data_IF_214384288988
#
_entry.id   IF_214384288988
#
_cell.length_a   1.000
_cell.length_b   1.000
_cell.length_c   1.000
_cell.angle_alpha   90.00
_cell.angle_beta   90.00
_cell.angle_gamma   90.00
#
_symmetry.space_group_name_H-M   'P 1'
#
loop_
_entity.id
_entity.type
_entity.pdbx_description
1 polymer ?
#
# COMPACT_ATOMS: atom_id res chain seq x y z
N UNK A 1 -45.96 -7.90 22.02
CA UNK A 1 -45.60 -6.90 22.31
C UNK A 1 -45.39 -5.29 21.34
N UNK A 2 -45.61 -4.36 22.23
CA UNK A 2 -45.63 -2.84 21.37
C UNK A 2 -44.12 -2.33 21.09
N UNK A 3 -44.18 -2.02 19.42
CA UNK A 3 -43.71 -1.60 19.01
C UNK A 3 -43.26 0.14 19.04
N UNK A 4 -42.35 0.68 20.04
CA UNK A 4 -42.43 2.16 20.57
C UNK A 4 -41.56 2.83 19.24
N UNK A 5 -42.41 3.55 18.23
CA UNK A 5 -41.88 3.84 17.06
C UNK A 5 -41.72 5.32 17.56
N UNK A 6 -40.91 5.98 18.63
CA UNK A 6 -40.09 6.63 18.79
C UNK A 6 -38.87 6.30 19.08
N UNK A 7 -38.81 5.08 19.39
CA UNK A 7 -37.30 4.50 19.64
C UNK A 7 -36.68 4.23 18.26
N UNK A 8 -37.53 3.72 17.19
CA UNK A 8 -37.27 3.15 16.43
C UNK A 8 -36.61 4.51 15.45
N UNK A 9 -37.26 5.73 15.56
CA UNK A 9 -37.10 6.68 15.27
C UNK A 9 -35.82 7.15 15.69
N UNK A 10 -35.65 7.14 16.67
CA UNK A 10 -34.04 7.59 17.66
C UNK A 10 -32.98 6.63 16.87
N UNK A 11 -33.04 5.29 17.12
CA UNK A 11 -32.08 4.30 16.49
C UNK A 11 -31.92 4.56 14.32
N UNK A 12 -33.42 4.88 13.80
CA UNK A 12 -32.71 5.46 12.15
C UNK A 12 -31.61 6.75 12.64
N UNK A 13 -31.95 7.78 12.97
CA UNK A 13 -31.74 9.35 13.47
C UNK A 13 -29.91 9.07 13.57
N UNK A 14 -29.85 7.82 14.74
CA UNK A 14 -28.73 7.74 15.04
C UNK A 14 -27.43 6.96 14.01
N UNK A 15 -28.62 5.90 13.39
CA UNK A 15 -27.54 5.16 12.55
C UNK A 15 -27.44 5.82 11.22
N UNK A 16 -28.20 6.70 10.75
CA UNK A 16 -27.74 8.26 9.65
C UNK A 16 -26.67 8.95 10.10
N UNK A 17 -26.42 9.62 11.55
CA UNK A 17 -25.83 10.44 11.88
C UNK A 17 -23.93 9.67 11.93
N UNK A 18 -24.42 8.41 12.54
CA UNK A 18 -22.98 8.02 12.01
C UNK A 18 -22.34 7.40 11.32
N UNK A 19 -23.28 7.12 9.91
CA UNK A 19 -23.15 6.69 8.76
C UNK A 19 -22.40 8.28 8.04
N UNK A 20 -23.05 9.15 8.48
CA UNK A 20 -22.72 10.40 8.05
C UNK A 20 -21.09 11.37 8.56
N UNK A 21 -20.96 10.77 9.53
CA UNK A 21 -19.22 11.07 10.52
C UNK A 21 -18.45 10.16 9.94
N UNK A 22 -17.60 10.89 8.95
CA UNK A 22 -16.70 10.66 8.19
C UNK A 22 -15.67 11.12 9.49
N UNK A 23 -15.08 10.50 9.93
CA UNK A 23 -13.39 10.66 10.55
C UNK A 23 -12.26 10.74 9.41
N UNK A 24 -11.79 12.02 9.35
CA UNK A 24 -10.53 11.84 8.24
C UNK A 24 -9.74 10.63 8.91
N UNK A 25 -9.11 10.39 8.21
CA UNK A 25 -7.90 9.29 7.95
C UNK A 25 -6.30 9.52 7.98
N UNK A 26 -5.26 9.05 8.64
CA UNK A 26 -4.24 9.39 8.42
C UNK A 26 -3.25 8.59 8.05
N UNK A 27 -2.44 9.11 7.04
CA UNK A 27 -1.61 8.66 5.94
C UNK A 27 -0.22 8.52 6.57
N UNK A 28 0.57 7.74 6.29
CA UNK A 28 1.99 7.63 7.13
C UNK A 28 2.75 7.08 5.36
N UNK A 29 3.67 7.47 5.40
CA UNK A 29 4.61 7.13 5.02
C UNK A 29 5.72 6.04 5.62
N UNK A 30 6.38 4.84 4.85
CA UNK A 30 6.70 3.59 6.02
C UNK A 30 8.16 3.12 4.99
N UNK A 31 8.92 3.28 5.15
CA UNK A 31 10.14 2.22 4.15
C UNK A 31 11.49 2.77 4.33
N UNK A 32 11.65 3.79 4.94
CA UNK A 32 13.07 4.94 5.08
C UNK A 32 13.88 4.63 5.88
N UNK A 33 13.45 4.01 6.96
CA UNK A 33 14.74 3.76 8.40
C UNK A 33 14.32 2.79 9.03
N UNK A 34 15.65 1.78 8.97
CA UNK A 34 15.14 0.11 8.82
C UNK A 34 14.88 0.27 10.91
N UNK A 35 14.81 1.30 11.11
CA UNK A 35 14.78 1.23 13.10
C UNK A 35 13.41 1.89 13.52
N UNK A 36 12.63 1.68 12.33
CA UNK A 36 11.04 2.28 12.55
C UNK A 36 10.23 1.06 12.49
N UNK A 37 10.54 -0.07 13.24
CA UNK A 37 9.73 -1.38 13.08
C UNK A 37 9.07 -2.04 11.41
N UNK A 38 8.36 -2.76 11.54
CA UNK A 38 7.81 -3.53 10.72
C UNK A 38 6.47 -3.16 10.19
N UNK A 39 6.33 -3.32 8.79
CA UNK A 39 5.10 -2.52 8.33
C UNK A 39 3.67 -3.19 9.31
N UNK A 40 3.84 -4.47 9.43
CA UNK A 40 3.09 -4.88 10.30
C UNK A 40 2.67 -4.85 12.02
N UNK A 41 4.02 -3.78 12.53
CA UNK A 41 3.79 -3.23 13.72
C UNK A 41 2.63 -2.05 13.31
N UNK A 42 3.49 -1.06 12.23
CA UNK A 42 3.02 -0.10 11.80
C UNK A 42 1.29 -0.17 11.76
N UNK A 43 1.16 -1.23 11.26
CA UNK A 43 -0.69 -1.33 10.90
C UNK A 43 -1.17 -2.17 11.88
N UNK A 44 -0.57 -2.45 12.63
CA UNK A 44 -1.32 -3.15 14.35
C UNK A 44 -1.43 -2.22 15.18
N UNK A 45 -1.20 -0.54 15.01
CA UNK A 45 -1.13 0.44 15.65
C UNK A 45 -2.55 0.75 15.13
N UNK A 46 -3.21 0.87 14.27
CA UNK A 46 -4.79 1.42 14.58
C UNK A 46 -4.56 2.64 14.32
N UNK A 47 -3.58 3.22 13.89
CA UNK A 47 -3.58 5.00 13.81
C UNK A 47 -3.57 5.34 12.53
N UNK A 48 -3.41 4.56 11.47
CA UNK A 48 -3.87 4.77 9.71
C UNK A 48 -4.62 4.21 9.33
N UNK A 49 -5.08 4.79 8.29
CA UNK A 49 -6.07 4.42 7.60
C UNK A 49 -5.23 3.69 6.11
N UNK A 50 -4.04 4.75 6.37
CA UNK A 50 -3.63 5.12 4.78
C UNK A 50 -1.47 4.83 4.89
N UNK A 51 -1.30 4.01 4.10
CA UNK A 51 0.10 3.66 4.34
C UNK A 51 0.90 3.09 2.85
N UNK A 52 1.76 4.53 2.62
CA UNK A 52 3.05 4.79 1.30
C UNK A 52 3.66 3.82 1.77
N UNK A 53 4.48 2.79 0.62
CA UNK A 53 5.54 2.19 1.39
C UNK A 53 6.54 3.00 0.16
N UNK A 54 7.48 3.59 0.63
CA UNK A 54 8.42 4.43 0.26
C UNK A 54 10.33 3.89 0.33
N UNK A 55 10.56 3.82 -1.21
CA UNK A 55 10.49 4.36 -2.48
C UNK A 55 10.61 3.42 -3.66
N UNK A 56 10.02 3.22 -4.61
CA UNK A 56 10.40 3.19 -5.77
C UNK A 56 11.23 4.29 -6.02
N UNK A 57 12.12 4.44 -6.14
CA UNK A 57 13.29 5.38 -6.50
C UNK A 57 13.88 5.62 -7.23
N UNK A 58 14.12 4.53 -8.76
CA UNK A 58 14.68 4.70 -9.67
C UNK A 58 13.53 3.55 -11.00
N UNK A 59 13.40 4.52 -11.81
CA UNK A 59 12.62 4.00 -12.97
C UNK A 59 12.59 5.16 -14.02
N UNK A 60 11.97 5.01 -15.10
CA UNK A 60 12.28 5.43 -16.43
C UNK A 60 13.89 5.61 -17.33
N UNK A 61 13.97 6.41 -18.21
CA UNK A 61 14.93 6.62 -19.49
C UNK A 61 15.80 5.48 -19.66
N UNK A 62 15.25 3.35 -19.94
CA UNK A 62 15.31 2.87 -19.99
C UNK A 62 16.26 1.92 -18.94
N UNK A 63 16.02 2.30 -17.64
CA UNK A 63 16.61 1.88 -16.59
C UNK A 63 15.83 0.51 -15.85
N UNK A 64 16.33 -0.22 -15.24
CA UNK A 64 15.86 -1.44 -14.35
C UNK A 64 15.12 -0.79 -13.31
N UNK A 65 13.93 -0.52 -13.17
CA UNK A 65 13.62 -0.01 -11.30
C UNK A 65 13.98 -0.90 -10.79
N UNK A 66 13.91 0.15 -9.10
CA UNK A 66 14.26 -0.04 -7.94
C UNK A 66 14.01 0.61 -7.14
N UNK A 67 12.98 -0.53 -5.71
CA UNK A 67 12.81 -0.19 -4.49
C UNK A 67 13.98 -0.30 -3.86
N UNK A 68 13.82 0.77 -2.99
CA UNK A 68 14.58 1.00 -1.85
C UNK A 68 14.05 1.27 -0.29
N UNK A 69 13.85 0.57 0.19
CA UNK A 69 13.19 0.16 1.81
C UNK A 69 14.27 0.38 2.80
N UNK A 70 15.48 1.05 2.79
CA UNK A 70 16.32 1.41 3.38
C UNK A 70 16.96 0.24 4.15
N UNK A 71 16.99 -0.01 5.06
CA UNK A 71 17.85 -0.88 6.19
C UNK A 71 16.87 -2.55 6.32
N UNK A 72 15.53 -2.18 6.23
CA UNK A 72 14.17 -3.09 6.31
C UNK A 72 14.60 -4.43 5.75
N UNK A 73 15.31 -4.31 4.29
CA UNK A 73 15.06 -5.68 3.44
C UNK A 73 15.93 -4.88 2.21
N UNK A 74 16.74 -5.87 1.53
CA UNK A 74 17.90 -5.96 0.17
C UNK A 74 16.61 -6.40 -0.97
N UNK A 75 16.19 -5.89 -1.87
CA UNK A 75 15.37 -6.46 -2.93
C UNK A 75 16.42 -6.90 -4.12
N UNK A 76 17.65 -6.59 -4.27
CA UNK A 76 17.97 -7.31 -4.99
C UNK A 76 18.91 -8.91 -4.38
N UNK A 77 18.22 -9.14 -3.19
CA UNK A 77 18.16 -10.86 -2.49
C UNK A 77 17.16 -11.40 -2.64
N UNK A 78 16.05 -10.93 -3.27
CA UNK A 78 14.42 -11.42 -2.90
C UNK A 78 14.03 -11.11 -1.48
N UNK A 79 15.02 -10.63 -0.57
CA UNK A 79 14.57 -10.87 0.99
C UNK A 79 13.10 -9.62 1.21
N UNK A 80 12.97 -8.50 0.20
CA UNK A 80 11.52 -7.96 -0.14
C UNK A 80 10.28 -8.58 0.12
N UNK A 81 10.52 -9.98 0.18
CA UNK A 81 9.18 -10.36 0.23
C UNK A 81 8.46 -10.64 1.33
N UNK A 82 8.95 -10.86 2.25
CA UNK A 82 8.16 -10.23 3.58
C UNK A 82 7.82 -9.42 3.71
N UNK A 83 7.78 -8.21 3.16
CA UNK A 83 6.94 -7.11 3.07
C UNK A 83 5.58 -7.24 2.20
N UNK A 84 5.66 -8.02 1.47
CA UNK A 84 4.48 -8.39 0.65
C UNK A 84 3.47 -8.88 2.03
N UNK A 85 3.69 -10.03 2.60
CA UNK A 85 3.07 -10.53 3.50
C UNK A 85 2.09 -9.31 4.69
N UNK A 86 3.73 -8.52 4.92
CA UNK A 86 3.13 -7.59 5.43
C UNK A 86 1.95 -6.18 5.11
N UNK A 87 1.91 -6.40 3.76
CA UNK A 87 1.07 -5.78 3.03
C UNK A 87 -0.42 -6.60 3.09
N UNK A 88 -0.29 -7.57 2.81
CA UNK A 88 -1.36 -8.05 2.80
C UNK A 88 -2.23 -8.16 4.70
N UNK A 89 -1.30 -7.94 5.47
CA UNK A 89 -1.57 -7.99 6.77
C UNK A 89 -2.65 -6.45 7.31
N UNK A 90 -1.37 -5.50 6.69
CA UNK A 90 -2.18 -4.11 6.30
C UNK A 90 -4.09 -4.26 5.95
N UNK A 91 -3.95 -5.17 4.44
CA UNK A 91 -5.28 -5.25 3.98
C UNK A 91 -6.13 -5.40 4.78
N UNK A 92 -5.69 -6.61 5.62
CA UNK A 92 -6.62 -7.42 6.50
C UNK A 92 -7.40 -6.47 7.22
N UNK A 93 -6.60 -5.36 7.30
CA UNK A 93 -7.49 -4.20 8.97
C UNK A 93 -7.74 -3.30 8.53
N UNK A 94 -8.55 -3.65 7.05
CA UNK A 94 -8.75 -2.42 5.87
C UNK A 94 -8.08 -1.41 5.89
N UNK A 95 -6.62 -1.39 6.02
CA UNK A 95 -5.26 -0.42 6.04
C UNK A 95 -5.93 0.10 4.55
N UNK A 96 -5.11 1.12 3.32
CA UNK A 96 -4.79 0.78 2.06
C UNK A 96 -3.56 1.52 2.21
N UNK A 97 -2.89 0.42 1.08
CA UNK A 97 -1.33 0.19 1.24
C UNK A 97 -1.08 0.52 -0.17
N UNK A 98 -0.28 1.66 -0.98
CA UNK A 98 0.57 2.46 -2.09
C UNK A 98 1.64 2.51 -1.60
N UNK A 99 2.25 1.67 -3.18
CA UNK A 99 3.41 2.10 -3.45
C UNK A 99 3.61 3.56 -3.61
N UNK A 100 5.04 3.99 -2.85
CA UNK A 100 5.48 5.43 -3.74
C UNK A 100 6.33 5.47 -4.53
N UNK A 101 6.30 5.91 -6.01
CA UNK A 101 6.90 6.23 -6.63
C UNK A 101 7.85 7.83 -6.31
N UNK A 102 9.20 7.50 -6.86
CA UNK A 102 9.96 9.04 -6.37
C UNK A 102 10.52 8.77 -5.27
N UNK A 103 10.22 10.26 -4.80
CA UNK A 103 11.10 10.42 -3.13
C UNK A 103 11.92 12.00 -3.54
N UNK A 104 12.74 12.55 -2.26
CA UNK A 104 13.45 13.62 -2.43
C UNK A 104 14.82 13.07 -2.81
N UNK A 105 15.21 11.64 -3.13
CA UNK A 105 16.16 11.72 -4.02
C UNK A 105 16.25 10.07 -4.19
N UNK A 106 16.36 9.95 -5.48
CA UNK A 106 16.75 8.82 -6.67
C UNK A 106 17.03 9.40 -7.77
N UNK A 107 17.50 8.44 -8.63
CA UNK A 107 17.18 8.62 -9.98
C UNK A 107 15.96 8.22 -11.15
N UNK A 108 15.16 8.57 -11.19
CA UNK A 108 13.98 8.76 -12.04
C UNK A 108 13.34 9.84 -13.33
N UNK A 109 13.04 9.11 -14.18
CA UNK A 109 12.51 10.39 -15.07
C UNK A 109 11.44 9.63 -16.19
N UNK A 110 10.84 10.11 -17.12
CA UNK A 110 10.48 9.82 -17.45
C UNK A 110 10.60 10.54 -19.58
N UNK A 111 10.98 10.18 -19.89
CA UNK A 111 11.94 10.60 -20.94
C UNK A 111 11.15 10.50 -22.45
N UNK A 112 10.07 9.97 -22.57
CA UNK A 112 8.71 9.54 -23.71
C UNK A 112 7.64 8.87 -23.20
N UNK A 113 6.17 8.90 -24.27
CA UNK A 113 5.35 8.65 -23.66
C UNK A 113 5.94 6.78 -23.97
N UNK A 114 6.58 6.01 -24.59
CA UNK A 114 6.78 5.09 -24.85
C UNK A 114 7.62 4.51 -23.50
N UNK A 115 8.50 5.26 -23.26
CA UNK A 115 9.11 5.10 -21.80
C UNK A 115 7.82 5.36 -20.32
N UNK A 116 6.94 5.50 -20.34
CA UNK A 116 6.13 5.77 -19.70
C UNK A 116 5.14 4.64 -19.41
N UNK A 117 4.92 4.14 -20.93
CA UNK A 117 4.30 3.12 -20.65
C UNK A 117 4.89 1.62 -20.43
N UNK A 118 5.96 1.35 -20.66
CA UNK A 118 6.92 0.55 -20.34
C UNK A 118 7.27 0.92 -18.39
N UNK A 119 7.06 1.74 -17.98
CA UNK A 119 6.97 1.98 -16.51
C UNK A 119 5.69 1.41 -15.97
N UNK A 120 4.76 1.97 -16.51
CA UNK A 120 3.23 1.68 -16.04
C UNK A 120 3.03 0.47 -16.16
N UNK A 121 3.32 -0.65 -17.14
CA UNK A 121 3.47 -1.99 -17.28
C UNK A 121 4.26 -2.54 -16.40
N UNK A 122 5.54 -2.23 -16.34
CA UNK A 122 6.39 -2.60 -15.08
C UNK A 122 5.84 -2.38 -13.67
N UNK A 123 5.07 -1.00 -13.26
CA UNK A 123 4.19 -1.01 -12.37
C UNK A 123 2.89 -2.21 -11.66
N UNK A 124 2.52 -2.18 -13.02
CA UNK A 124 0.93 -3.20 -13.14
C UNK A 124 1.80 -4.44 -12.85
N UNK A 125 2.96 -5.12 -13.67
CA UNK A 125 3.14 -6.53 -13.85
C UNK A 125 3.66 -6.96 -12.05
N UNK A 126 4.26 -5.83 -11.56
CA UNK A 126 5.23 -6.02 -9.94
C UNK A 126 4.11 -5.87 -8.89
N UNK A 127 3.34 -4.74 -8.94
CA UNK A 127 2.76 -4.14 -7.47
C UNK A 127 1.27 -3.70 -7.53
N UNK A 128 0.38 -4.60 -8.77
CA UNK A 128 -1.01 -4.27 -9.28
C UNK A 128 -1.41 -5.39 -8.04
N UNK A 129 -0.81 -6.05 -7.63
CA UNK A 129 -1.32 -7.27 -6.92
C UNK A 129 -1.78 -7.28 -5.61
N UNK A 130 -1.28 -6.00 -4.88
CA UNK A 130 -1.99 -5.58 -3.72
C UNK A 130 -3.25 -5.25 -3.57
N UNK A 131 -3.92 -5.99 -4.30
CA UNK A 131 -5.17 -6.29 -4.31
C UNK A 131 -5.12 -8.32 -3.85
N UNK A 132 -5.95 -8.42 -2.57
CA UNK A 132 -6.30 -9.78 -2.56
C UNK A 132 -7.49 -10.80 -3.80
N UNK A 133 -6.35 -11.08 -4.24
CA UNK A 133 -7.28 -12.25 -4.79
C UNK A 133 -6.93 -13.84 -4.75
N UNK A 134 -8.12 -14.42 -3.57
CA UNK A 134 -7.44 -15.85 -2.79
C UNK A 134 -7.27 -16.98 -4.08
N UNK A 135 -6.58 -16.88 -5.00
CA UNK A 135 -5.98 -17.87 -5.75
C UNK A 135 -5.24 -17.37 -6.95
N UNK A 136 -3.87 -17.22 -6.10
CA UNK A 136 -2.75 -17.13 -7.54
C UNK A 136 -1.42 -16.80 -6.70
N UNK A 137 -0.50 -17.79 -6.22
CA UNK A 137 0.54 -17.57 -5.26
C UNK A 137 1.84 -16.96 -6.05
N UNK A 138 1.67 -15.70 -7.10
CA UNK A 138 2.85 -15.32 -7.43
C UNK A 138 2.62 -13.57 -7.41
N UNK A 139 3.25 -13.77 -5.96
CA UNK A 139 3.96 -12.26 -5.82
C UNK A 139 5.12 -11.78 -5.96
N UNK A 140 6.19 -11.47 -6.55
CA UNK A 140 7.64 -11.36 -6.25
C UNK A 140 8.15 -12.17 -6.77
N UNK A 141 7.96 -12.97 -7.83
CA UNK A 141 9.09 -13.49 -9.03
C UNK A 141 9.35 -13.10 -9.59
N UNK A 142 10.85 -12.46 -9.92
CA UNK A 142 11.60 -12.25 -11.33
C UNK A 142 11.25 -12.83 -12.10
N UNK A 143 10.17 -12.63 -13.20
CA UNK A 143 10.31 -13.41 -14.38
C UNK A 143 11.60 -13.72 -15.71
N UNK A 144 12.74 -13.89 -14.78
CA UNK A 144 13.61 -13.72 -16.27
C UNK A 144 12.83 -14.56 -17.27
N UNK A 145 13.40 -13.42 -18.30
CA UNK A 145 13.67 -13.90 -19.64
C UNK A 145 14.61 -13.13 -19.92
#
# INVERSE_FOLDING_TARGET
MATNPQLFLSLLVLSLVVAAAHGGGIAIYWGQNGNKGTLTETCATRKYTHVNVAFLNKFGGGQTPELNLAGHCNPATGACRVVSTAVESCQSRGIKVMLSIGGGIGNYSLISESDTKTVAEYLYNNFYYLKVETTSSTCWQHKNK
#
